data_IF_775702626353
#
_entry.id   IF_775702626353
#
_cell.length_a   1.000
_cell.length_b   1.000
_cell.length_c   1.000
_cell.angle_alpha   90.00
_cell.angle_beta   90.00
_cell.angle_gamma   90.00
#
_symmetry.space_group_name_H-M   'P 1'
#
loop_
_entity.id
_entity.type
_entity.pdbx_description
1 polymer ?
#
# COMPACT_ATOMS: atom_id res chain seq x y z
N UNK A 1 -14.75 1.05 14.15
CA UNK A 1 -15.18 1.86 13.18
C UNK A 1 -15.33 3.46 13.29
N UNK A 2 -14.72 4.09 13.18
CA UNK A 2 -14.63 5.86 13.46
C UNK A 2 -14.31 6.88 12.14
N UNK A 3 -14.47 7.93 12.30
CA UNK A 3 -14.06 8.82 11.26
C UNK A 3 -13.19 9.84 11.96
N UNK A 4 -12.27 10.50 11.46
CA UNK A 4 -11.72 11.92 11.54
C UNK A 4 -12.20 12.77 10.91
N UNK A 5 -12.35 14.04 11.35
CA UNK A 5 -13.08 15.03 10.47
C UNK A 5 -11.82 15.85 10.38
N UNK A 6 -11.55 16.35 9.07
CA UNK A 6 -10.52 16.95 8.63
C UNK A 6 -11.34 18.30 7.86
N UNK A 7 -10.68 19.36 7.61
CA UNK A 7 -11.49 20.71 6.70
C UNK A 7 -11.92 20.17 5.68
N UNK A 8 -11.74 19.02 4.72
CA UNK A 8 -11.81 19.14 3.20
C UNK A 8 -12.28 17.81 3.09
N UNK A 9 -12.51 16.78 4.28
CA UNK A 9 -13.00 15.29 3.90
C UNK A 9 -13.20 14.60 5.64
N UNK A 10 -14.23 13.87 5.80
CA UNK A 10 -13.78 12.97 6.43
C UNK A 10 -13.32 11.55 6.64
N UNK A 11 -12.31 11.09 6.67
CA UNK A 11 -11.30 9.97 6.85
C UNK A 11 -11.74 8.87 8.29
N UNK A 12 -11.95 8.02 7.20
CA UNK A 12 -12.43 6.97 7.90
C UNK A 12 -11.37 5.93 7.86
N UNK A 13 -11.39 5.33 9.35
CA UNK A 13 -10.21 4.09 10.11
C UNK A 13 -10.95 3.42 11.03
N UNK A 14 -10.16 2.54 11.04
CA UNK A 14 -10.58 1.46 11.94
C UNK A 14 -9.21 0.80 12.87
N UNK A 15 -9.74 0.34 14.29
CA UNK A 15 -8.69 -0.14 14.94
C UNK A 15 -8.68 -1.78 15.75
N UNK A 16 -8.08 -2.38 15.68
CA UNK A 16 -8.37 -3.59 15.62
C UNK A 16 -6.92 -4.10 16.66
N UNK A 17 -7.45 -5.00 17.61
CA UNK A 17 -5.94 -5.53 18.27
C UNK A 17 -5.79 -4.76 19.13
N UNK A 18 -4.82 -5.29 20.18
CA UNK A 18 -3.65 -4.41 21.05
C UNK A 18 -2.26 -4.42 20.75
N UNK A 19 -1.60 -3.64 21.35
CA UNK A 19 -0.02 -3.54 21.52
C UNK A 19 0.49 -2.46 20.82
N UNK A 20 1.98 -2.88 20.04
CA UNK A 20 2.52 -1.56 19.81
C UNK A 20 2.07 -1.24 18.40
N UNK A 21 1.51 0.01 18.18
CA UNK A 21 0.82 0.81 16.77
C UNK A 21 1.24 0.66 15.56
N UNK A 22 0.80 0.56 15.15
CA UNK A 22 0.76 -0.35 13.24
C UNK A 22 0.27 0.35 12.45
N UNK A 23 0.23 1.19 11.15
CA UNK A 23 -0.34 1.58 10.77
C UNK A 23 -0.16 0.93 9.04
N UNK A 24 -1.50 1.07 8.50
CA UNK A 24 -1.47 0.29 7.14
C UNK A 24 -1.70 1.35 6.32
N UNK A 25 -1.10 1.29 4.84
CA UNK A 25 -1.62 2.47 3.86
C UNK A 25 -1.61 1.68 2.78
N UNK A 26 -2.82 1.83 2.05
CA UNK A 26 -3.16 1.13 0.89
C UNK A 26 -2.98 2.18 -0.51
N UNK A 27 -2.96 1.44 -1.35
CA UNK A 27 -2.25 2.20 -2.88
C UNK A 27 -3.33 2.36 -3.64
N UNK A 28 -3.40 3.01 -4.88
CA UNK A 28 -3.94 3.63 -5.95
C UNK A 28 -5.79 2.52 -5.40
N UNK A 29 -6.72 3.88 -6.01
CA UNK A 29 -7.95 2.64 -5.90
C UNK A 29 -8.32 1.94 -5.30
N UNK A 30 -8.04 1.71 -3.93
CA UNK A 30 -8.63 0.67 -3.42
C UNK A 30 -8.78 0.71 -1.80
N UNK A 31 -9.64 0.19 -1.34
CA UNK A 31 -10.10 0.94 0.66
C UNK A 31 -9.20 0.18 1.48
N UNK A 32 -8.76 0.59 2.60
CA UNK A 32 -8.40 -0.15 3.59
C UNK A 32 -9.04 -1.39 4.17
N UNK A 33 -10.30 -1.99 3.81
CA UNK A 33 -10.51 -3.17 3.47
C UNK A 33 -9.68 -4.19 2.82
N UNK A 34 -8.60 -4.14 1.63
CA UNK A 34 -7.72 -5.23 1.24
C UNK A 34 -6.13 -5.09 2.37
N UNK A 35 -6.83 -4.90 3.33
CA UNK A 35 -5.48 -5.21 4.40
C UNK A 35 -5.89 -6.40 5.59
N UNK A 36 -7.22 -6.47 5.14
CA UNK A 36 -7.79 -7.82 6.30
C UNK A 36 -6.68 -8.99 6.64
N UNK A 37 -6.30 -9.66 5.42
CA UNK A 37 -5.45 -10.76 5.60
C UNK A 37 -4.49 -10.34 6.18
N UNK A 38 -3.92 -9.23 6.49
CA UNK A 38 -2.76 -8.94 7.30
C UNK A 38 -3.46 -8.59 8.69
N UNK A 39 -4.60 -7.56 8.94
CA UNK A 39 -5.04 -7.46 10.02
C UNK A 39 -5.34 -8.76 10.74
N UNK A 40 -5.95 -9.80 10.49
CA UNK A 40 -6.64 -10.99 11.06
C UNK A 40 -5.19 -11.51 11.42
N UNK A 41 -3.89 -11.41 10.91
CA UNK A 41 -2.95 -11.66 11.71
C UNK A 41 -1.69 -11.15 12.56
N UNK A 42 -1.50 -9.68 12.26
CA UNK A 42 -0.93 -8.80 12.67
C UNK A 42 -1.39 -8.30 14.65
N UNK A 43 -3.17 -8.40 14.06
CA UNK A 43 -3.92 -7.70 15.69
C UNK A 43 -3.42 -8.44 16.59
N UNK A 44 -2.93 -9.92 16.68
CA UNK A 44 -3.12 -10.69 17.57
C UNK A 44 -1.46 -9.81 18.17
N UNK A 45 -0.84 -9.10 18.02
CA UNK A 45 0.33 -8.80 18.61
C UNK A 45 0.58 -7.02 18.51
N UNK A 46 -0.11 -6.38 17.19
CA UNK A 46 0.26 -5.19 17.31
C UNK A 46 -1.71 -4.61 17.39
N UNK A 47 -1.79 -2.89 17.57
CA UNK A 47 -2.65 -2.38 17.25
C UNK A 47 -2.33 -1.81 15.65
N UNK A 48 -3.49 -2.27 15.20
CA UNK A 48 -3.47 -2.17 13.93
C UNK A 48 -4.37 -0.78 13.63
N UNK A 49 -4.03 -0.07 12.48
CA UNK A 49 -4.73 1.32 12.03
C UNK A 49 -4.81 1.49 10.79
N UNK A 50 -6.39 0.36 9.93
CA UNK A 50 -6.32 0.54 8.85
C UNK A 50 -7.48 1.90 8.38
N UNK A 51 -7.36 2.30 7.03
CA UNK A 51 -8.13 3.82 7.03
C UNK A 51 -8.06 3.86 5.20
N UNK A 52 -8.88 4.29 4.52
CA UNK A 52 -9.64 4.52 3.11
C UNK A 52 -8.92 6.00 3.00
N UNK A 53 -8.11 5.79 2.31
CA UNK A 53 -7.04 7.02 1.55
C UNK A 53 -8.43 8.12 1.22
N UNK A 54 -8.17 9.38 1.36
CA UNK A 54 -8.41 10.49 0.66
C UNK A 54 -9.40 9.99 -0.45
N UNK A 55 -10.84 10.30 -0.54
CA UNK A 55 -11.58 10.61 -2.04
C UNK A 55 -11.85 9.18 -2.19
N UNK A 56 -11.47 8.07 -1.29
CA UNK A 56 -11.76 6.47 -1.97
C UNK A 56 -12.70 5.88 -0.37
N UNK A 57 -14.09 4.88 -1.06
CA UNK A 57 -14.72 4.15 0.01
C UNK A 57 -15.24 4.94 1.37
N UNK A 58 -15.22 5.53 2.00
CA UNK A 58 -16.16 6.14 3.22
C UNK A 58 -15.03 6.67 3.66
N UNK A 59 -13.91 7.35 2.81
CA UNK A 59 -13.18 8.72 2.77
C UNK A 59 -13.34 9.23 1.58
N UNK A 60 -15.04 9.12 1.00
CA UNK A 60 -15.01 10.51 0.16
C UNK A 60 -16.84 10.85 0.13
N UNK A 61 -17.00 12.16 -0.40
CA UNK A 61 -16.00 12.65 -0.97
C UNK A 61 -15.03 13.37 -0.43
N UNK A 62 -13.53 13.73 -1.16
CA UNK A 62 -12.88 14.81 -0.67
C UNK A 62 -12.85 16.11 -1.53
N UNK A 63 -13.06 17.25 -1.33
CA UNK A 63 -13.05 18.37 -1.62
C UNK A 63 -11.48 19.07 -1.32
N UNK A 64 -10.46 18.78 -1.04
CA UNK A 64 -9.38 19.49 -1.07
C UNK A 64 -8.49 18.35 -2.27
N UNK A 65 -6.99 18.60 -2.06
CA UNK A 65 -6.55 18.44 -3.40
C UNK A 65 -5.95 16.92 -2.96
N UNK A 66 -5.92 16.41 -4.19
CA UNK A 66 -5.29 14.49 -4.00
C UNK A 66 -3.62 14.75 -4.56
N UNK A 67 -2.81 14.95 -3.27
CA UNK A 67 -1.27 15.09 -3.59
C UNK A 67 -0.63 13.84 -2.57
N UNK A 68 0.37 13.54 -2.84
CA UNK A 68 1.00 12.19 -1.78
C UNK A 68 1.45 13.36 -0.10
N UNK A 69 2.12 14.41 -0.35
CA UNK A 69 1.63 15.61 0.71
C UNK A 69 0.77 15.27 1.71
N UNK A 70 -0.33 15.63 0.82
CA UNK A 70 -1.36 15.80 1.80
C UNK A 70 -1.99 14.55 2.27
N UNK A 71 -1.82 13.35 1.94
CA UNK A 71 -2.11 12.04 2.38
C UNK A 71 -1.40 11.60 3.39
N UNK A 72 -0.01 12.22 2.94
CA UNK A 72 0.95 11.77 4.37
C UNK A 72 0.41 12.57 5.43
N UNK A 73 -0.02 13.91 5.69
CA UNK A 73 -0.51 14.83 6.68
C UNK A 73 -1.89 13.89 7.02
N UNK A 74 -2.77 13.54 6.03
CA UNK A 74 -4.08 12.62 6.89
C UNK A 74 -3.38 11.66 7.57
N UNK A 75 -2.15 10.88 7.47
CA UNK A 75 -1.47 9.80 7.99
C UNK A 75 -1.25 9.94 9.61
N UNK A 76 -0.49 11.54 9.13
CA UNK A 76 -0.25 12.18 11.33
C UNK A 76 -1.57 12.42 11.78
N UNK A 77 -2.02 12.97 10.88
CA UNK A 77 -3.54 13.57 11.64
C UNK A 77 -4.08 12.04 12.18
N UNK A 78 -4.15 10.96 11.57
CA UNK A 78 -4.63 9.83 11.99
C UNK A 78 -3.68 9.36 13.15
N UNK A 79 -2.59 9.58 13.43
CA UNK A 79 -1.68 8.77 14.68
C UNK A 79 -2.15 9.87 15.37
N UNK A 80 -2.41 11.53 15.44
CA UNK A 80 -2.19 11.98 16.57
C UNK A 80 -4.05 11.61 17.10
N UNK A 81 -5.22 11.71 16.19
CA UNK A 81 -6.08 11.27 16.59
C UNK A 81 -6.82 9.72 17.34
N UNK A 82 -5.83 8.82 17.21
CA UNK A 82 -5.35 8.00 17.96
C UNK A 82 -4.69 8.17 19.20
N UNK A 83 -3.71 9.47 19.67
CA UNK A 83 -3.22 9.62 20.98
C UNK A 83 -1.43 8.79 20.51
N UNK A 84 -1.11 8.32 19.41
CA UNK A 84 -0.16 7.27 18.82
C UNK A 84 1.03 8.56 18.71
N UNK A 85 2.61 8.13 19.37
CA UNK A 85 2.84 9.09 19.05
C UNK A 85 3.81 8.87 18.26
N UNK A 86 3.72 7.08 17.86
CA UNK A 86 4.82 6.87 16.71
C UNK A 86 4.29 5.37 16.60
N UNK A 87 4.23 5.11 15.38
CA UNK A 87 3.78 3.57 14.96
C UNK A 87 5.04 2.72 13.60
N UNK A 88 4.85 1.88 13.48
CA UNK A 88 5.20 0.73 12.55
C UNK A 88 4.47 1.50 11.71
N UNK A 89 4.79 1.43 10.04
CA UNK A 89 4.11 1.95 8.95
C UNK A 89 4.24 1.22 7.89
N UNK A 90 3.25 0.31 6.97
CA UNK A 90 3.22 -0.56 5.96
C UNK A 90 2.52 0.46 4.88
N UNK A 91 3.28 0.26 3.57
CA UNK A 91 2.52 0.95 2.69
C UNK A 91 3.06 0.19 1.46
N UNK A 92 1.81 -0.23 0.94
CA UNK A 92 1.70 -1.05 -0.32
C UNK A 92 1.38 0.11 -1.40
N UNK A 93 2.12 -0.21 -2.73
CA UNK A 93 2.22 0.99 -3.63
C UNK A 93 2.02 1.88 -3.09
N UNK A 94 1.78 3.01 -4.20
CA UNK A 94 1.01 4.29 -3.60
C UNK A 94 0.98 4.28 -2.23
N UNK A 95 0.49 3.29 -1.44
CA UNK A 95 0.44 3.81 -0.11
C UNK A 95 1.89 3.56 0.75
N UNK A 96 2.94 2.73 -0.03
CA UNK A 96 4.70 3.00 -0.06
C UNK A 96 5.56 4.71 -0.03
N UNK A 97 4.81 4.52 -1.18
CA UNK A 97 5.21 6.41 -1.48
C UNK A 97 4.37 7.49 -0.48
N UNK A 98 3.64 7.16 0.07
CA UNK A 98 2.47 8.15 1.20
C UNK A 98 3.40 7.73 2.65
N UNK A 99 3.70 6.24 2.50
CA UNK A 99 4.65 6.16 4.06
C UNK A 99 5.94 6.45 3.67
N UNK A 100 7.17 6.60 2.84
CA UNK A 100 7.81 7.32 2.73
C UNK A 100 7.92 9.08 3.11
N UNK A 101 6.91 9.64 2.26
CA UNK A 101 6.43 10.80 2.04
C UNK A 101 6.27 11.32 3.98
N UNK A 102 5.40 10.86 4.63
CA UNK A 102 5.41 10.93 6.02
C UNK A 102 6.65 10.19 6.93
N UNK A 103 7.32 9.24 6.47
CA UNK A 103 8.96 9.20 7.31
C UNK A 103 10.34 10.65 7.20
N UNK A 104 9.59 11.11 5.51
CA UNK A 104 10.42 12.29 5.68
C UNK A 104 10.07 13.51 6.31
N UNK A 105 8.54 13.35 6.28
CA UNK A 105 8.18 15.07 6.85
C UNK A 105 8.24 14.99 8.46
N UNK A 106 7.75 13.62 8.77
CA UNK A 106 7.93 13.29 10.36
C UNK A 106 8.46 11.97 11.01
N UNK A 107 10.19 11.86 10.84
CA UNK A 107 10.66 10.67 11.58
C UNK A 107 10.41 10.41 12.68
N UNK A 108 10.34 11.12 13.48
CA UNK A 108 10.04 10.76 14.65
C UNK A 108 8.19 10.10 15.15
N UNK A 109 7.75 10.45 14.16
CA UNK A 109 6.61 9.33 14.39
C UNK A 109 6.14 8.19 13.60
N UNK A 110 7.72 7.32 12.84
CA UNK A 110 7.93 6.43 12.22
C UNK A 110 9.01 5.19 12.89
N UNK A 111 8.27 4.18 13.61
CA UNK A 111 9.04 3.38 14.73
C UNK A 111 10.17 2.67 12.96
N UNK A 112 9.37 2.18 12.13
CA UNK A 112 10.07 1.57 10.97
C UNK A 112 8.95 1.43 9.77
N UNK A 113 9.62 1.23 8.56
CA UNK A 113 8.83 1.39 7.24
C UNK A 113 9.12 -0.43 6.95
N UNK A 114 7.89 -0.65 6.70
CA UNK A 114 7.70 -1.85 5.48
C UNK A 114 7.13 -1.56 4.10
N UNK A 115 8.25 -1.40 2.84
CA UNK A 115 7.55 -0.72 1.80
C UNK A 115 6.93 -2.17 0.64
N UNK A 116 5.89 -2.47 0.11
CA UNK A 116 5.47 -3.38 -0.31
C UNK A 116 5.15 -2.72 -1.72
N UNK A 117 5.81 -3.59 -2.66
CA UNK A 117 5.28 -3.58 -4.08
C UNK A 117 5.46 -1.84 -4.43
N UNK A 118 6.61 -1.14 -4.15
CA UNK A 118 6.54 0.13 -4.34
C UNK A 118 7.53 0.75 -4.69
N UNK A 119 7.79 1.79 -4.98
CA UNK A 119 8.92 2.53 -5.82
C UNK A 119 9.38 3.73 -5.13
N UNK A 120 10.52 4.69 -5.68
CA UNK A 120 11.10 5.64 -5.18
C UNK A 120 10.71 7.48 -5.79
N UNK A 121 9.91 6.95 -7.46
CA UNK A 121 9.40 7.45 -8.16
C UNK A 121 8.24 7.19 -8.66
N UNK A 122 7.12 7.91 -8.51
CA UNK A 122 5.63 7.72 -9.10
C UNK A 122 5.99 7.56 -10.51
N UNK A 123 6.77 8.50 -11.50
CA UNK A 123 6.89 8.06 -12.86
C UNK A 123 7.55 6.81 -13.13
N UNK A 124 8.16 6.33 -12.08
CA UNK A 124 9.01 4.63 -12.61
C UNK A 124 7.77 4.01 -12.92
N UNK A 125 6.10 3.86 -11.96
CA UNK A 125 5.17 3.30 -12.30
C UNK A 125 4.28 3.95 -13.16
N UNK A 126 4.19 5.16 -13.68
CA UNK A 126 3.45 5.72 -14.90
C UNK A 126 4.60 5.87 -15.98
N UNK A 127 5.10 4.64 -16.28
CA UNK A 127 5.71 4.94 -17.54
C UNK A 127 4.72 4.14 -18.57
N UNK A 128 4.53 4.69 -19.48
CA UNK A 128 3.17 4.63 -20.62
C UNK A 128 4.60 3.21 -21.23
N UNK A 129 4.46 2.13 -20.95
CA UNK A 129 5.14 1.42 -21.29
C UNK A 129 3.95 0.66 -22.60
N UNK A 130 4.32 -0.21 -23.88
CA UNK A 130 3.15 -1.07 -24.23
C UNK A 130 2.29 -2.04 -23.50
N UNK A 131 2.98 -2.71 -22.47
CA UNK A 131 1.61 -3.01 -21.16
C UNK A 131 1.07 -2.54 -20.67
N UNK A 132 1.15 -1.32 -20.32
CA UNK A 132 0.35 -0.50 -19.33
C UNK A 132 -0.52 0.00 -19.99
N UNK A 133 -0.37 0.38 -21.29
CA UNK A 133 -1.36 1.05 -22.53
C UNK A 133 -1.98 0.03 -22.70
N UNK A 134 -1.72 -1.14 -22.88
CA UNK A 134 -2.65 -2.62 -23.12
C UNK A 134 -4.14 -2.81 -22.12
N UNK A 135 -3.08 -2.87 -20.86
CA UNK A 135 -3.56 -3.29 -19.88
C UNK A 135 -5.01 -1.79 -19.10
N UNK A 136 -4.09 -0.55 -19.46
CA UNK A 136 -5.31 0.28 -19.50
C UNK A 136 -6.60 0.71 -20.28
N UNK A 137 -6.54 0.33 -21.53
CA UNK A 137 -7.28 -0.18 -22.05
C UNK A 137 -8.48 -1.41 -22.09
N UNK A 138 -7.59 -2.47 -21.80
CA UNK A 138 -8.43 -3.93 -21.13
C UNK A 138 -9.39 -3.51 -20.11
N UNK A 139 -8.78 -2.86 -19.03
CA UNK A 139 -9.15 -2.52 -17.93
C UNK A 139 -10.67 -1.65 -18.21
N UNK A 140 -10.84 -0.94 -19.04
CA UNK A 140 -12.15 -0.10 -19.99
C UNK A 140 -12.86 -0.48 -20.82
N UNK A 141 -12.45 -0.90 -21.47
CA UNK A 141 -13.41 -1.40 -22.76
C UNK A 141 -13.53 -3.01 -22.72
N UNK A 142 -14.43 -3.86 -23.10
CA UNK A 142 -15.19 -4.79 -23.37
C UNK A 142 -16.33 -5.41 -22.38
N UNK A 143 -16.38 -6.59 -22.02
CA UNK A 143 -16.93 -7.26 -21.04
C UNK A 143 -17.18 -6.57 -20.10
N UNK A 144 -17.93 -6.54 -18.93
CA UNK A 144 -17.53 -6.85 -17.44
C UNK A 144 -16.20 -8.33 -16.74
N UNK A 145 -16.96 -9.28 -16.91
CA UNK A 145 -15.76 -10.38 -17.48
C UNK A 145 -14.53 -10.13 -18.09
N UNK A 146 -14.20 -9.54 -19.20
CA UNK A 146 -13.15 -9.30 -19.29
C UNK A 146 -12.19 -7.96 -18.89
N UNK A 147 -13.35 -7.21 -18.16
CA UNK A 147 -12.55 -5.88 -17.27
C UNK A 147 -12.00 -6.60 -16.04
N UNK A 148 -12.83 -7.52 -15.43
CA UNK A 148 -12.52 -8.14 -14.11
C UNK A 148 -11.20 -8.96 -14.68
N UNK A 149 -11.38 -9.65 -15.06
CA UNK A 149 -9.78 -10.76 -15.88
C UNK A 149 -8.40 -9.44 -15.77
N UNK A 150 -8.96 -8.68 -16.78
CA UNK A 150 -7.48 -7.72 -17.41
C UNK A 150 -7.21 -6.90 -15.64
N UNK A 151 -7.83 -6.91 -14.36
CA UNK A 151 -7.93 -6.44 -13.14
C UNK A 151 -7.24 -7.20 -12.30
N UNK A 152 -7.15 -8.71 -12.35
CA UNK A 152 -6.88 -9.60 -11.95
C UNK A 152 -5.13 -9.79 -12.65
N UNK A 153 -5.14 -9.96 -13.53
CA UNK A 153 -3.66 -10.36 -14.28
C UNK A 153 -2.37 -9.14 -14.14
N UNK A 154 -3.30 -7.95 -13.43
CA UNK A 154 -2.24 -6.78 -12.70
C UNK A 154 -1.67 -7.06 -11.34
N UNK A 155 -3.23 -8.14 -11.03
CA UNK A 155 -2.33 -8.43 -9.57
C UNK A 155 -1.87 -9.69 -8.94
N UNK A 156 -2.37 -10.52 -10.05
CA UNK A 156 -1.66 -12.19 -9.86
C UNK A 156 -0.80 -12.60 -10.83
N UNK A 157 0.34 -13.42 -10.74
CA UNK A 157 0.98 -14.23 -11.30
C UNK A 157 0.32 -15.15 -12.33
N UNK A 158 0.74 -14.89 -13.51
CA UNK A 158 -0.17 -15.67 -14.97
C UNK A 158 -0.47 -17.29 -14.78
N UNK A 159 0.89 -17.74 -14.52
CA UNK A 159 0.67 -19.12 -13.70
C UNK A 159 -0.65 -19.42 -12.45
N UNK A 160 -0.88 -19.03 -11.91
CA UNK A 160 -1.28 -19.16 -10.47
C UNK A 160 -2.86 -18.26 -11.12
N UNK A 161 -3.02 -17.78 -12.09
CA UNK A 161 -4.31 -17.27 -12.45
C UNK A 161 -4.83 -17.98 -13.56
N UNK A 162 -4.18 -18.94 -14.15
CA UNK A 162 -4.58 -20.02 -15.34
C UNK A 162 -5.21 -21.30 -14.42
N UNK A 163 -4.89 -21.44 -13.09
CA UNK A 163 -5.41 -22.62 -12.23
C UNK A 163 -6.45 -21.97 -11.52
N UNK A 164 -6.95 -21.07 -11.41
CA UNK A 164 -8.01 -20.62 -10.30
C UNK A 164 -9.20 -20.39 -11.11
N UNK A 165 -10.45 -20.28 -10.67
CA UNK A 165 -11.63 -19.85 -11.06
C UNK A 165 -11.55 -18.75 -10.88
N UNK A 166 -11.82 -17.78 -12.00
CA UNK A 166 -11.14 -16.24 -12.26
C UNK A 166 -13.15 -15.71 -11.78
N UNK A 167 -14.20 -16.47 -12.00
CA UNK A 167 -15.08 -15.44 -11.31
C UNK A 167 -15.53 -15.65 -9.96
N UNK A 168 -14.86 -16.49 -9.74
CA UNK A 168 -14.62 -16.67 -8.13
C UNK A 168 -13.63 -15.78 -7.26
N UNK A 169 -12.39 -15.98 -7.97
CA UNK A 169 -11.70 -15.30 -7.48
C UNK A 169 -11.79 -13.54 -7.84
N UNK A 170 -12.31 -13.22 -8.89
CA UNK A 170 -12.86 -11.70 -9.01
C UNK A 170 -14.06 -11.17 -7.77
N UNK A 171 -14.63 -12.00 -7.71
CA UNK A 171 -15.59 -11.98 -6.25
C UNK A 171 -14.65 -11.91 -4.49
N UNK A 172 -14.12 -12.64 -4.33
CA UNK A 172 -13.60 -12.54 -3.30
C UNK A 172 -12.60 -11.04 -3.16
N UNK A 173 -12.37 -10.85 -4.33
CA UNK A 173 -11.17 -9.75 -4.17
C UNK A 173 -12.20 -8.16 -4.48
N UNK A 174 -13.15 -8.38 -5.01
CA UNK A 174 -14.11 -7.46 -5.21
C UNK A 174 -14.39 -6.73 -3.55
N UNK A 175 -14.71 -7.97 -2.73
CA UNK A 175 -15.09 -7.90 -1.86
C UNK A 175 -14.07 -7.21 -1.00
N UNK A 176 -12.88 -7.13 -0.97
CA UNK A 176 -11.44 -6.82 -0.49
C UNK A 176 -11.49 -4.80 -0.83
N UNK A 177 -11.46 -4.74 -2.03
CA UNK A 177 -11.33 -3.79 -3.02
C UNK A 177 -12.58 -2.78 -2.79
N UNK A 178 -13.43 -3.08 -2.32
CA UNK A 178 -14.98 -2.58 -1.83
C UNK A 178 -15.30 -1.76 -3.21
N UNK A 179 -15.36 -2.87 -4.05
CA UNK A 179 -16.53 -2.47 -4.84
C UNK A 179 -16.19 -3.84 -6.47
N UNK A 180 -16.84 -3.73 -7.72
CA UNK A 180 -16.50 -4.62 -8.82
C UNK A 180 -15.19 -4.05 -9.26
N UNK A 181 -14.81 -5.67 -9.85
CA UNK A 181 -13.21 -5.41 -10.55
C UNK A 181 -13.37 -4.16 -11.79
N UNK A 182 -14.59 -4.74 -12.18
CA UNK A 182 -14.55 -3.75 -13.66
C UNK A 182 -15.08 -2.69 -13.83
N UNK A 183 -15.16 -1.93 -12.37
CA UNK A 183 -15.41 -0.32 -11.99
C UNK A 183 -14.13 0.48 -11.51
N UNK A 184 -14.27 1.36 -12.11
CA UNK A 184 -13.06 2.50 -11.45
C UNK A 184 -13.19 3.42 -10.55
N UNK A 185 -13.20 3.85 -9.38
CA UNK A 185 -13.55 5.07 -8.55
C UNK A 185 -12.86 6.16 -9.39
N UNK A 186 -14.22 7.18 -8.79
CA UNK A 186 -13.98 8.39 -9.54
C UNK A 186 -12.80 9.23 -9.72
N UNK A 187 -11.65 8.91 -7.89
CA UNK A 187 -10.35 9.30 -7.46
C UNK A 187 -9.65 8.64 -8.56
N UNK A 188 -9.63 7.53 -9.11
CA UNK A 188 -8.44 6.91 -9.78
C UNK A 188 -7.47 7.87 -10.43
N UNK A 189 -7.89 8.58 -11.33
CA UNK A 189 -6.90 9.62 -12.42
C UNK A 189 -6.36 10.63 -11.09
N UNK A 190 -6.80 11.04 -10.52
CA UNK A 190 -6.88 11.76 -9.62
C UNK A 190 -5.53 11.10 -8.44
N UNK A 191 -5.43 10.43 -8.27
CA UNK A 191 -4.41 9.31 -7.01
C UNK A 191 -2.83 9.09 -7.91
N UNK A 192 -3.62 8.67 -9.39
CA UNK A 192 -2.51 8.04 -10.15
C UNK A 192 -1.54 9.69 -10.45
N UNK A 193 -2.77 10.56 -10.86
CA UNK A 193 -1.84 11.83 -11.16
C UNK A 193 -0.60 12.64 -10.27
N UNK A 194 -1.49 12.10 -8.51
CA UNK A 194 -0.65 12.60 -7.32
C UNK A 194 0.57 11.77 -7.34
N UNK A 195 0.44 10.42 -7.50
CA UNK A 195 1.49 9.53 -7.48
C UNK A 195 2.59 9.69 -8.43
N UNK A 196 2.20 10.65 -10.15
CA UNK A 196 3.12 10.20 -11.00
C UNK A 196 3.73 11.94 -10.78
N UNK A 197 3.56 12.63 -10.52
CA UNK A 197 3.99 13.77 -9.58
C UNK A 197 5.35 13.66 -8.39
N UNK A 198 5.55 12.82 -7.43
CA UNK A 198 5.79 12.82 -6.54
C UNK A 198 7.53 11.98 -6.86
N UNK A 199 8.69 12.61 -6.31
CA UNK A 199 9.61 12.18 -6.29
C UNK A 199 10.80 12.24 -4.96
N UNK A 200 10.89 11.08 -4.32
CA UNK A 200 11.00 11.25 -3.19
C UNK A 200 12.96 11.31 -3.27
N UNK A 201 13.40 10.85 -4.49
CA UNK A 201 14.68 10.35 -4.87
C UNK A 201 16.11 11.04 -3.83
N UNK A 202 16.08 12.33 -4.06
CA UNK A 202 16.84 12.82 -3.47
C UNK A 202 17.20 13.27 -1.61
N UNK A 203 16.12 12.51 -1.55
CA UNK A 203 15.62 12.73 0.09
C UNK A 203 15.57 11.43 0.97
N UNK A 204 15.43 10.12 0.14
CA UNK A 204 15.45 8.76 1.03
C UNK A 204 16.65 8.45 1.90
N UNK A 205 18.03 9.17 1.60
CA UNK A 205 18.90 9.11 2.67
C UNK A 205 18.91 9.88 3.74
N UNK A 206 17.88 10.46 4.32
CA UNK A 206 17.21 10.85 5.37
C UNK A 206 17.07 9.90 6.20
N UNK A 207 16.12 8.65 5.48
CA UNK A 207 15.64 7.75 6.36
C UNK A 207 16.77 7.01 6.85
N UNK A 208 18.02 6.95 6.90
CA UNK A 208 19.19 5.99 7.29
C UNK A 208 18.26 5.71 8.85
N UNK A 209 18.20 6.52 9.26
CA UNK A 209 17.69 6.25 10.94
C UNK A 209 16.57 4.96 11.39
N UNK A 210 15.77 4.96 10.42
CA UNK A 210 14.50 4.01 10.32
C UNK A 210 14.51 2.37 10.03
N UNK A 211 14.84 1.76 10.61
CA UNK A 211 14.90 0.46 10.23
C UNK A 211 13.83 0.54 8.75
N UNK A 212 13.96 -0.33 7.71
CA UNK A 212 13.16 -0.14 6.67
C UNK A 212 13.34 -1.43 6.04
N UNK A 213 12.11 -2.59 5.70
CA UNK A 213 12.28 -3.50 4.74
C UNK A 213 11.87 -3.21 3.66
N UNK A 214 11.92 -3.25 2.39
CA UNK A 214 11.24 -3.32 1.04
C UNK A 214 10.75 -4.65 0.66
N UNK A 215 10.05 -5.06 0.22
CA UNK A 215 9.24 -6.37 -0.38
C UNK A 215 9.09 -6.41 -1.60
N UNK A 216 9.58 -7.14 -2.65
CA UNK A 216 8.64 -7.00 -4.36
C UNK A 216 8.39 -8.56 -4.52
N UNK A 217 7.05 -8.37 -5.63
CA UNK A 217 6.76 -9.72 -5.41
C UNK A 217 7.47 -9.72 -6.96
N UNK A 218 7.83 -10.83 -7.90
CA UNK A 218 8.78 -11.64 -8.79
C UNK A 218 7.98 -11.10 -9.85
N UNK A 219 6.77 -11.21 -9.60
CA UNK A 219 6.25 -11.27 -10.91
C UNK A 219 5.17 -10.17 -10.84
N UNK A 220 5.67 -8.91 -10.57
CA UNK A 220 5.22 -7.59 -10.12
C UNK A 220 5.41 -6.62 -11.91
N UNK A 221 4.15 -6.58 -12.23
CA UNK A 221 4.50 -5.66 -13.58
C UNK A 221 4.36 -4.00 -13.40
N UNK A 222 4.27 -3.69 -12.12
CA UNK A 222 3.59 -2.43 -11.91
C UNK A 222 4.61 -1.99 -11.11
N UNK A 223 5.43 -1.73 -9.83
CA UNK A 223 6.12 -1.74 -9.13
C UNK A 223 7.32 -2.98 -9.35
N UNK A 224 7.86 -3.41 -10.56
CA UNK A 224 8.87 -3.94 -10.99
C UNK A 224 10.06 -4.28 -9.85
N UNK A 225 10.42 -5.37 -10.00
CA UNK A 225 11.31 -5.72 -8.76
C UNK A 225 12.63 -4.66 -9.02
N UNK A 226 13.25 -4.19 -9.53
CA UNK A 226 14.11 -3.39 -9.80
C UNK A 226 14.01 -2.01 -9.40
N UNK A 227 12.93 -1.47 -9.10
CA UNK A 227 12.16 -0.47 -8.36
C UNK A 227 12.39 -0.55 -6.55
N UNK A 228 11.40 -1.62 -6.58
CA UNK A 228 12.00 -2.17 -5.08
C UNK A 228 13.22 -1.93 -4.67
N UNK A 229 14.56 -2.67 -5.79
CA UNK A 229 15.79 -2.93 -5.53
C UNK A 229 16.24 -1.45 -5.35
N UNK A 230 15.59 -0.73 -6.35
CA UNK A 230 16.63 0.95 -6.38
C UNK A 230 16.01 1.58 -5.45
N UNK A 231 15.05 1.59 -4.70
CA UNK A 231 14.34 2.01 -3.21
C UNK A 231 15.01 1.79 -2.39
N UNK A 232 15.56 0.15 -2.14
CA UNK A 232 16.33 -0.09 -0.83
C UNK A 232 17.45 0.55 -0.85
N UNK A 233 18.24 0.59 -2.22
CA UNK A 233 19.72 0.86 -2.43
C UNK A 233 19.48 2.73 -2.32
N UNK A 234 18.42 3.54 -2.16
CA UNK A 234 18.03 4.67 -2.09
C UNK A 234 18.18 4.85 -0.81
N UNK A 235 17.66 4.33 0.47
CA UNK A 235 18.04 4.35 1.84
C UNK A 235 18.87 3.54 2.63
N UNK A 236 19.98 3.98 2.83
CA UNK A 236 20.97 3.46 4.03
C UNK A 236 20.32 2.24 5.09
N UNK A 237 20.67 1.55 4.90
CA UNK A 237 20.08 0.03 6.12
C UNK A 237 19.16 -0.41 5.16
N UNK A 238 18.58 -0.13 4.48
CA UNK A 238 17.57 -0.92 4.16
C UNK A 238 17.62 -2.42 3.53
N UNK A 239 16.91 -3.28 3.96
CA UNK A 239 16.72 -4.34 3.43
C UNK A 239 15.72 -4.79 2.45
N UNK A 240 16.08 -5.34 1.32
CA UNK A 240 15.53 -6.00 0.42
C UNK A 240 15.16 -7.15 0.22
N UNK A 241 14.10 -7.89 -0.30
CA UNK A 241 13.90 -9.20 -0.55
C UNK A 241 12.45 -9.51 -1.49
N UNK A 242 13.13 -10.22 -2.58
CA UNK A 242 11.44 -10.85 -3.25
C UNK A 242 11.04 -11.59 -2.82
N UNK A 243 9.78 -11.89 -2.95
CA UNK A 243 8.85 -12.84 -3.18
C UNK A 243 8.93 -13.71 -4.30
N UNK A 244 9.08 -14.82 -4.08
CA UNK A 244 8.91 -15.75 -5.45
C UNK A 244 7.51 -16.18 -5.65
N UNK A 245 7.29 -16.20 -7.17
CA UNK A 245 5.24 -16.62 -7.07
C UNK A 245 4.55 -15.52 -7.20
N UNK A 246 5.09 -14.17 -6.88
CA UNK A 246 4.24 -13.32 -6.09
C UNK A 246 3.77 -12.18 -7.44
N UNK A 247 2.72 -11.19 -6.99
CA UNK A 247 2.78 -10.49 -8.06
C UNK A 247 2.32 -9.00 -7.39
N UNK A 248 1.93 -7.73 -8.11
CA UNK A 248 1.68 -6.50 -7.42
C UNK A 248 1.12 -7.10 -5.91
N UNK A 249 -0.41 -7.59 -6.35
CA UNK A 249 -1.37 -8.59 -5.19
C UNK A 249 -1.16 -8.83 -4.40
N UNK A 250 0.50 -9.11 -3.77
CA UNK A 250 1.10 -10.14 -2.90
C UNK A 250 0.61 -10.00 -1.52
N UNK A 251 -0.27 -8.75 -1.26
CA UNK A 251 -0.90 -9.02 -0.17
C UNK A 251 -2.01 -9.63 0.27
N UNK A 252 -2.55 -10.12 -0.94
CA UNK A 252 -4.03 -11.00 -0.99
C UNK A 252 -3.33 -12.49 -1.85
N UNK A 253 -2.96 -12.03 -2.92
CA UNK A 253 -2.22 -13.74 -3.10
C UNK A 253 -1.32 -14.30 -2.72
N UNK A 254 -0.49 -13.89 -2.00
CA UNK A 254 0.51 -14.31 -1.07
C UNK A 254 0.49 -14.01 0.26
N UNK A 255 -0.79 -13.83 0.63
CA UNK A 255 -0.85 -13.17 2.19
C UNK A 255 0.14 -14.17 3.14
N UNK A 256 -0.32 -15.17 3.49
CA UNK A 256 0.47 -15.96 4.46
C UNK A 256 1.88 -15.71 4.50
N UNK A 257 2.97 -16.17 3.45
CA UNK A 257 4.62 -15.85 3.31
C UNK A 257 4.52 -13.87 3.51
N UNK A 258 4.00 -13.34 3.32
CA UNK A 258 3.99 -11.96 3.40
C UNK A 258 3.92 -11.83 4.27
N UNK A 259 2.64 -12.53 5.98
CA UNK A 259 2.67 -12.17 6.73
C UNK A 259 3.59 -12.61 8.19
N UNK A 260 3.79 -14.03 7.40
CA UNK A 260 5.16 -14.34 8.37
C UNK A 260 6.35 -13.56 8.55
N UNK A 261 6.61 -12.58 6.98
CA UNK A 261 8.01 -12.26 6.89
C UNK A 261 7.87 -10.76 7.56
N UNK A 262 6.06 -9.76 7.31
CA UNK A 262 5.94 -8.51 8.13
C UNK A 262 6.34 -8.90 9.82
N UNK A 263 5.97 -10.16 10.66
CA UNK A 263 5.81 -10.12 11.50
C UNK A 263 7.23 -10.39 12.04
N UNK A 264 7.83 -10.91 11.42
CA UNK A 264 9.01 -11.24 11.74
C UNK A 264 10.19 -9.77 11.92
N UNK A 265 10.11 -9.37 10.78
CA UNK A 265 10.54 -7.73 10.74
C UNK A 265 10.10 -6.58 11.93
N UNK A 266 9.03 -6.65 12.44
CA UNK A 266 8.32 -6.18 12.99
C UNK A 266 8.69 -6.83 14.81
N UNK A 267 8.62 -7.70 14.87
CA UNK A 267 9.14 -8.22 16.10
C UNK A 267 10.76 -8.47 16.28
N UNK A 268 11.36 -8.09 15.31
CA UNK A 268 12.80 -7.68 14.93
C UNK A 268 13.12 -6.43 15.68
N UNK A 269 12.48 -5.35 15.45
CA UNK A 269 12.45 -3.78 16.06
C UNK A 269 12.33 -3.94 17.09
N UNK A 270 10.65 -4.45 17.74
CA UNK A 270 10.59 -4.26 18.61
C UNK A 270 11.64 -4.66 19.62
N UNK A 271 12.28 -5.63 19.66
CA UNK A 271 13.12 -6.09 20.26
C UNK A 271 14.19 -5.81 20.46
N UNK A 272 14.68 -4.82 19.22
CA UNK A 272 15.93 -3.54 19.21
C UNK A 272 15.34 -2.37 20.44
N UNK A 273 14.37 -2.48 20.24
CA UNK A 273 13.84 -0.94 21.11
C UNK A 273 13.57 -1.15 22.51
N UNK A 274 13.38 -2.39 22.91
CA UNK A 274 13.34 -2.75 24.29
C UNK A 274 14.98 -2.75 24.91
N UNK A 275 15.43 -3.53 24.12
CA UNK A 275 16.90 -3.62 24.64
C UNK A 275 18.19 -2.56 24.53
N UNK A 276 18.11 -1.51 24.25
CA UNK A 276 17.91 0.51 24.33
C UNK A 276 17.42 0.79 25.21
#
# INVERSE_FOLDING_TARGET
MSTLRLDDLELFYELSGEGPPLLLIQGVGVIGECWRPQVAVLEKRFQTLLFDNRGIGRSAPCRGPIRIETMAQDACALLDAVGWQSAHVIGHSMGGIIAQQLALDCPHRVRSLSLLCTFRRGKDAARLTPWVLWMTLRTRLGTRQMRRRAFLEMLWPPDALANADAGQLATRVSGLVGRDLADQPPVLMKQLQAMARHDASASLSKLSSIPTWVLSGEHDPIARPDYGRSLARAIPGARFELLPHASHGLTIQAANPVNEKLMAFLDSVELARVSR
#
